data_IF_406556305233
#
_entry.id   IF_406556305233
#
_cell.length_a   1.000
_cell.length_b   1.000
_cell.length_c   1.000
_cell.angle_alpha   90.00
_cell.angle_beta   90.00
_cell.angle_gamma   90.00
#
_symmetry.space_group_name_H-M   'P 1'
#
loop_
_entity.id
_entity.type
_entity.pdbx_description
1 polymer ?
#
# COMPACT_ATOMS: atom_id res chain seq x y z
N UNK A 1 7.31 -14.33 3.81
CA UNK A 1 8.47 -14.29 2.89
C UNK A 1 8.10 -14.41 1.85
N UNK A 2 7.97 -15.29 1.19
CA UNK A 2 7.50 -15.15 -0.51
C UNK A 2 6.55 -14.25 -0.84
N UNK A 3 5.32 -14.41 0.01
CA UNK A 3 4.13 -13.48 -0.73
C UNK A 3 4.71 -11.72 -0.72
N UNK A 4 5.30 -11.74 -0.10
CA UNK A 4 6.10 -10.34 0.27
C UNK A 4 6.66 -10.18 -0.73
N UNK A 5 7.94 -10.43 -1.11
CA UNK A 5 8.74 -10.66 -2.38
C UNK A 5 7.69 -10.59 -3.47
N UNK A 6 6.69 -11.58 -3.65
CA UNK A 6 6.13 -11.07 -4.87
C UNK A 6 5.19 -9.69 -5.11
N UNK A 7 4.40 -9.73 -3.76
CA UNK A 7 4.12 -8.32 -3.36
C UNK A 7 4.99 -7.15 -3.79
N UNK A 8 6.12 -7.19 -3.58
CA UNK A 8 6.99 -6.45 -3.94
C UNK A 8 7.41 -5.99 -5.46
N UNK A 9 7.51 -6.83 -6.19
CA UNK A 9 7.84 -7.12 -7.55
C UNK A 9 6.79 -6.99 -8.16
N UNK A 10 5.24 -6.87 -7.49
CA UNK A 10 4.11 -6.30 -8.23
C UNK A 10 3.85 -5.04 -7.86
N UNK A 11 4.46 -4.31 -6.88
CA UNK A 11 4.20 -3.02 -6.61
C UNK A 11 5.00 -2.07 -7.84
N UNK A 12 5.76 -2.32 -8.10
CA UNK A 12 6.75 -1.81 -9.03
C UNK A 12 6.15 -2.00 -10.33
N UNK A 13 5.44 -3.28 -11.31
CA UNK A 13 5.04 -2.75 -12.30
C UNK A 13 3.74 -2.54 -12.53
N UNK A 14 3.08 -2.05 -11.10
CA UNK A 14 1.66 -1.63 -10.83
C UNK A 14 1.69 -0.51 -10.88
N UNK A 15 2.90 0.07 -10.92
CA UNK A 15 3.10 1.89 -10.46
C UNK A 15 2.84 1.99 -9.48
N UNK A 16 2.07 1.46 -8.24
CA UNK A 16 1.65 1.92 -6.92
C UNK A 16 1.64 0.45 -6.47
N UNK A 17 1.56 1.10 -4.81
CA UNK A 17 1.14 0.12 -3.76
C UNK A 17 -0.11 -0.10 -4.15
N UNK A 18 -0.98 -1.08 -2.78
CA UNK A 18 -2.22 -1.44 -2.48
C UNK A 18 -3.10 0.46 -2.88
N UNK A 19 -2.71 0.84 -1.53
CA UNK A 19 -3.85 1.63 -1.49
C UNK A 19 -2.94 3.28 -2.73
N UNK A 20 -1.98 2.89 -3.34
CA UNK A 20 -1.75 3.49 -4.41
C UNK A 20 -2.36 3.41 -5.60
N UNK A 21 -3.16 2.53 -5.83
CA UNK A 21 -4.00 1.72 -7.15
C UNK A 21 -5.14 2.55 -6.91
N UNK A 22 -5.75 2.24 -5.72
CA UNK A 22 -7.16 2.93 -5.32
C UNK A 22 -7.10 4.72 -5.53
N UNK A 23 -5.99 5.51 -4.86
CA UNK A 23 -6.47 6.76 -4.76
C UNK A 23 -6.02 7.45 -6.31
N UNK A 24 -5.10 6.53 -6.71
CA UNK A 24 -4.04 7.16 -8.00
C UNK A 24 -5.61 6.48 -9.14
N UNK A 25 -6.72 5.84 -9.00
CA UNK A 25 -8.00 5.34 -9.91
C UNK A 25 -8.77 6.47 -10.01
N UNK A 26 -9.01 7.27 -8.37
CA UNK A 26 -9.73 8.44 -8.24
C UNK A 26 -9.54 9.02 -9.11
N UNK A 27 -7.97 9.69 -9.43
CA UNK A 27 -7.58 10.41 -10.12
C UNK A 27 -6.87 10.63 -11.34
N UNK A 28 -8.14 9.73 -12.03
CA UNK A 28 -8.10 8.71 -13.33
C UNK A 28 -7.26 8.43 -14.38
N UNK A 29 -5.82 7.74 -13.30
CA UNK A 29 -5.15 6.72 -14.21
C UNK A 29 -5.55 5.28 -14.47
N UNK A 30 -5.91 4.93 -15.88
CA UNK A 30 -5.98 3.92 -16.55
C UNK A 30 -5.13 3.11 -16.31
N UNK A 31 -3.64 3.34 -15.86
CA UNK A 31 -3.39 1.79 -15.70
C UNK A 31 -3.22 1.65 -14.37
N UNK A 32 -3.74 2.50 -13.13
CA UNK A 32 -3.76 1.85 -11.85
C UNK A 32 -5.45 1.44 -11.81
N UNK A 33 -6.41 1.55 -12.48
CA UNK A 33 -7.99 0.84 -12.32
C UNK A 33 -7.68 -0.44 -13.04
N UNK A 34 -6.82 -0.75 -14.35
CA UNK A 34 -5.96 -2.18 -14.73
C UNK A 34 -5.83 -3.09 -13.68
N UNK A 35 -4.20 -2.42 -12.98
CA UNK A 35 -3.70 -2.55 -11.55
C UNK A 35 -4.67 -3.32 -10.84
N UNK A 36 -5.60 -2.31 -9.88
CA UNK A 36 -6.92 -2.14 -9.55
C UNK A 36 -7.68 -3.51 -9.33
N UNK A 37 -8.51 -3.21 -10.87
CA UNK A 37 -9.05 -4.60 -11.12
C UNK A 37 -7.98 -6.23 -11.12
N UNK A 38 -7.54 -6.12 -11.58
CA UNK A 38 -6.56 -7.75 -11.80
C UNK A 38 -5.93 -7.89 -10.38
N UNK A 39 -5.62 -7.09 -9.26
CA UNK A 39 -5.39 -6.82 -7.79
C UNK A 39 -6.67 -7.85 -7.53
N UNK A 40 -7.78 -7.09 -7.52
CA UNK A 40 -8.93 -7.68 -6.82
C UNK A 40 -9.34 -8.94 -7.41
N UNK A 41 -9.43 -8.99 -8.51
CA UNK A 41 -9.88 -10.46 -9.07
C UNK A 41 -8.37 -11.45 -8.65
N UNK A 42 -7.33 -11.31 -8.62
CA UNK A 42 -6.37 -11.99 -8.16
C UNK A 42 -6.56 -12.48 -6.48
N UNK A 43 -6.94 -11.57 -5.61
CA UNK A 43 -6.98 -11.40 -4.20
C UNK A 43 -8.52 -11.95 -3.83
N UNK A 44 -9.48 -12.10 -4.41
CA UNK A 44 -10.62 -12.52 -4.57
C UNK A 44 -10.47 -14.29 -4.45
N UNK A 45 -9.60 -14.51 -5.94
CA UNK A 45 -9.65 -15.86 -5.82
C UNK A 45 -8.52 -16.86 -5.33
N UNK A 46 -7.61 -16.19 -4.80
CA UNK A 46 -6.82 -16.67 -3.50
C UNK A 46 -7.63 -16.73 -2.20
N UNK A 47 -8.70 -15.94 -1.96
CA UNK A 47 -9.28 -16.25 -1.06
C UNK A 47 -10.93 -17.23 -1.18
N UNK A 48 -10.66 -17.44 -2.43
CA UNK A 48 -11.82 -18.22 -2.82
C UNK A 48 -11.85 -19.85 -2.07
N UNK A 49 -13.07 -20.51 -2.36
CA UNK A 49 -12.91 -21.78 -1.61
C UNK A 49 -11.64 -23.00 -2.95
N UNK A 50 -11.93 -22.61 -3.70
CA UNK A 50 -11.10 -23.07 -4.88
C UNK A 50 -9.62 -22.98 -4.92
N UNK A 51 -9.00 -21.86 -3.75
CA UNK A 51 -7.41 -21.50 -3.52
C UNK A 51 -7.07 -21.87 -2.16
N UNK A 52 -8.69 -23.19 -1.40
CA UNK A 52 -7.99 -23.28 -0.37
C UNK A 52 -6.72 -24.39 0.04
N UNK A 53 -6.69 -25.39 -1.40
CA UNK A 53 -5.56 -25.96 -1.26
C UNK A 53 -3.99 -25.50 -0.98
N UNK A 54 -4.10 -24.67 -2.10
CA UNK A 54 -2.76 -23.71 -1.35
C UNK A 54 -2.65 -23.04 -0.31
N UNK A 55 -3.76 -22.35 0.08
CA UNK A 55 -3.61 -21.60 1.40
C UNK A 55 -3.20 -22.43 2.80
N UNK A 56 -3.90 -23.68 2.61
CA UNK A 56 -3.69 -24.48 3.42
C UNK A 56 -1.89 -25.20 3.38
N UNK A 57 -1.69 -25.52 2.21
CA UNK A 57 -0.20 -26.06 2.35
C UNK A 57 0.99 -24.94 2.70
N UNK A 58 0.26 -23.27 2.61
CA UNK A 58 0.73 -22.41 3.28
C UNK A 58 0.85 -22.22 4.37
N UNK A 59 -0.33 -22.48 4.85
CA UNK A 59 -0.81 -22.60 6.49
C UNK A 59 0.35 -23.23 7.71
N UNK A 60 0.24 -24.51 6.85
CA UNK A 60 1.22 -25.61 7.31
C UNK A 60 2.84 -24.73 7.86
N UNK A 61 3.36 -24.03 7.06
CA UNK A 61 4.34 -23.07 7.17
C UNK A 61 4.48 -22.07 8.11
N UNK A 62 3.38 -21.23 8.53
CA UNK A 62 2.94 -20.59 9.88
C UNK A 62 2.79 -20.92 11.27
N UNK A 63 3.68 -20.12 11.91
CA UNK A 63 3.99 -20.48 13.29
C UNK A 63 2.69 -19.77 14.27
N UNK A 64 2.72 -20.67 15.34
CA UNK A 64 1.69 -20.20 16.41
C UNK A 64 1.56 -19.34 17.07
N UNK A 65 2.87 -18.53 16.81
CA UNK A 65 2.98 -17.25 18.19
C UNK A 65 3.60 -16.14 16.58
N UNK A 66 2.52 -15.01 16.35
CA UNK A 66 3.19 -14.38 15.48
C UNK A 66 3.79 -12.76 16.48
N UNK A 67 3.27 -12.40 17.87
CA UNK A 67 3.51 -11.53 18.32
C UNK A 67 5.13 -12.10 19.14
N UNK A 68 6.01 -10.87 18.39
CA UNK A 68 7.36 -10.61 18.85
C UNK A 68 7.60 -10.61 20.46
N UNK A 69 6.85 -10.23 21.19
CA UNK A 69 6.28 -9.95 22.96
C UNK A 69 6.23 -11.47 23.34
N UNK A 70 5.06 -11.90 22.99
CA UNK A 70 4.96 -13.39 23.14
C UNK A 70 5.93 -14.41 23.19
N UNK A 71 6.56 -14.10 21.81
CA UNK A 71 7.77 -15.38 21.70
C UNK A 71 9.11 -14.88 22.74
N UNK A 72 9.43 -13.79 23.58
CA UNK A 72 10.34 -13.46 24.32
C UNK A 72 10.01 -13.45 25.82
N UNK A 73 8.09 -14.12 25.86
CA UNK A 73 7.52 -13.38 26.90
C UNK A 73 8.28 -12.29 27.62
N UNK A 74 8.26 -11.33 26.74
CA UNK A 74 8.93 -9.41 27.18
C UNK A 74 7.22 -8.81 27.05
N UNK A 75 7.15 -8.00 27.86
CA UNK A 75 6.27 -6.99 27.69
C UNK A 75 6.32 -6.35 26.08
N UNK A 76 5.01 -5.66 25.48
CA UNK A 76 5.40 -4.80 24.25
C UNK A 76 5.75 -3.83 24.29
N UNK A 77 5.87 -2.81 25.26
CA UNK A 77 6.23 -1.85 25.54
C UNK A 77 7.33 -1.03 25.19
N UNK A 78 8.47 -2.15 26.15
CA UNK A 78 10.10 -2.05 25.84
C UNK A 78 10.25 -2.01 23.65
N UNK A 79 9.86 -2.89 23.57
CA UNK A 79 9.78 -2.89 21.98
C UNK A 79 9.28 -1.71 21.18
N UNK A 80 7.87 -1.19 21.75
CA UNK A 80 7.38 0.04 21.24
C UNK A 80 8.30 1.12 21.35
N UNK A 81 8.54 1.38 23.23
CA UNK A 81 9.26 2.67 23.07
C UNK A 81 10.99 2.43 22.46
N UNK A 82 11.58 1.48 21.92
CA UNK A 82 12.16 1.31 21.36
C UNK A 82 12.39 1.94 19.69
N UNK A 83 11.24 1.57 19.23
CA UNK A 83 10.53 2.10 17.71
C UNK A 83 10.26 3.64 17.61
N UNK A 84 9.67 3.97 19.21
CA UNK A 84 9.54 5.25 19.02
C UNK A 84 10.63 6.23 19.31
N UNK A 85 11.66 5.69 19.82
CA UNK A 85 12.94 6.36 20.15
C UNK A 85 13.47 6.65 18.61
N UNK A 86 13.62 5.49 17.76
CA UNK A 86 14.50 5.34 17.04
C UNK A 86 13.33 6.06 15.27
N UNK A 87 11.92 6.10 15.69
CA UNK A 87 11.48 6.91 14.80
C UNK A 87 11.76 8.47 14.96
N UNK A 88 11.59 8.91 16.33
CA UNK A 88 12.18 10.31 16.55
C UNK A 88 13.42 11.04 16.47
N UNK A 89 14.54 9.82 16.75
CA UNK A 89 16.01 10.34 16.02
C UNK A 89 16.15 10.12 14.62
N UNK A 90 15.54 9.58 13.68
CA UNK A 90 14.99 9.87 12.46
C UNK A 90 14.75 10.95 11.82
N UNK A 91 13.36 11.04 12.55
CA UNK A 91 12.81 12.12 12.08
C UNK A 91 13.49 13.84 12.36
N UNK A 92 13.66 13.68 13.46
CA UNK A 92 14.82 14.78 13.99
C UNK A 92 16.12 15.02 13.46
N UNK A 93 16.52 13.81 12.56
CA UNK A 93 17.77 14.10 11.59
C UNK A 93 17.34 14.10 10.23
N UNK A 94 16.19 13.92 9.59
CA UNK A 94 15.32 14.79 9.05
C UNK A 94 15.01 16.19 8.72
N UNK A 95 14.58 16.70 10.16
CA UNK A 95 13.75 17.80 9.82
C UNK A 95 15.11 18.84 10.15
N UNK A 96 16.69 18.22 10.30
CA UNK A 96 17.74 19.26 10.16
C UNK A 96 18.94 19.22 9.06
N UNK A 97 18.01 18.73 7.76
CA UNK A 97 18.71 18.92 6.66
C UNK A 97 17.90 20.16 6.27
N UNK A 98 19.29 21.03 5.21
CA UNK A 98 18.77 21.63 4.61
C UNK A 98 17.63 21.29 3.58
N UNK A 99 16.49 22.61 3.67
CA UNK A 99 15.36 22.75 2.76
C UNK A 99 15.80 23.04 1.32
N UNK A 100 15.95 22.43 0.09
CA UNK A 100 15.64 22.79 -1.06
C UNK A 100 14.81 23.69 -1.14
N UNK A 101 14.88 25.20 -1.67
CA UNK A 101 13.73 25.54 -2.05
C UNK A 101 13.17 25.62 -3.44
N UNK A 102 12.18 25.23 -3.85
CA UNK A 102 11.51 24.67 -4.82
C UNK A 102 10.69 25.72 -5.39
N UNK A 103 10.87 26.57 -6.11
CA UNK A 103 9.87 27.56 -7.05
C UNK A 103 8.37 27.15 -6.83
N UNK A 104 7.64 27.90 -5.93
CA UNK A 104 6.59 27.46 -5.84
C UNK A 104 5.46 28.91 -6.47
N UNK A 105 4.55 28.65 -7.36
CA UNK A 105 3.45 29.18 -8.12
C UNK A 105 2.81 30.13 -7.44
N UNK A 106 2.28 30.77 -7.76
CA UNK A 106 1.82 32.55 -6.83
C UNK A 106 0.38 31.59 -6.53
N UNK A 107 0.02 31.77 -5.20
CA UNK A 107 -1.58 30.97 -5.00
C UNK A 107 -2.76 31.84 -5.54
N UNK A 108 -3.49 30.46 -5.91
CA UNK A 108 -4.37 31.18 -6.64
C UNK A 108 -5.69 30.67 -5.89
N UNK A 109 -5.70 30.32 -4.52
CA UNK A 109 -7.18 30.22 -3.61
C UNK A 109 -6.77 30.75 -2.40
N UNK A 110 -7.82 31.33 -1.56
CA UNK A 110 -7.49 31.77 -0.34
C UNK A 110 -8.28 30.87 0.68
N UNK A 111 -7.61 31.23 2.22
CA UNK A 111 -8.21 30.39 3.07
C UNK A 111 -7.83 29.16 3.32
N UNK A 112 -8.92 28.16 3.92
CA UNK A 112 -8.80 26.68 3.72
C UNK A 112 -8.45 25.64 2.72
N UNK A 113 -9.25 26.47 1.44
CA UNK A 113 -8.97 26.16 0.09
C UNK A 113 -7.59 25.82 -0.67
N UNK A 114 -7.01 27.31 -0.05
CA UNK A 114 -5.49 26.81 -0.14
C UNK A 114 -4.67 25.61 0.53
N UNK A 115 -4.76 25.99 1.85
CA UNK A 115 -4.43 24.68 2.35
C UNK A 115 -4.71 23.41 1.64
N UNK A 116 -5.71 23.06 1.60
CA UNK A 116 -6.22 21.63 1.24
C UNK A 116 -5.72 21.59 -0.17
N UNK A 117 -5.98 22.33 -1.15
CA UNK A 117 -5.69 21.94 -2.88
C UNK A 117 -4.66 22.88 -3.06
N UNK A 118 -3.77 23.46 -2.85
CA UNK A 118 -2.70 23.88 -3.20
C UNK A 118 -1.33 24.07 -2.21
N UNK A 119 -1.26 23.98 -1.18
CA UNK A 119 0.11 24.45 -0.36
C UNK A 119 0.27 22.53 -0.54
N UNK A 120 1.33 22.62 -0.87
CA UNK A 120 2.33 20.63 0.07
C UNK A 120 2.30 20.64 0.63
N UNK A 121 1.48 19.91 1.36
CA UNK A 121 1.81 19.34 2.94
C UNK A 121 3.54 18.89 3.67
N UNK A 122 3.88 19.65 4.63
CA UNK A 122 4.69 18.26 5.14
C UNK A 122 4.80 17.28 5.50
N UNK A 123 5.45 15.88 4.99
CA UNK A 123 5.60 14.79 5.09
C UNK A 123 5.22 14.08 6.45
N UNK A 124 5.74 14.70 7.61
CA UNK A 124 5.32 14.57 8.97
C UNK A 124 4.34 14.98 9.35
N UNK A 125 3.56 16.19 8.48
CA UNK A 125 2.34 16.49 9.12
C UNK A 125 1.12 15.37 8.57
N UNK A 126 1.37 15.48 7.33
CA UNK A 126 0.40 14.00 6.69
C UNK A 126 0.46 12.69 7.33
N UNK A 127 1.85 11.98 7.80
CA UNK A 127 2.04 11.52 8.37
C UNK A 127 1.59 10.99 9.83
N UNK A 128 1.23 12.22 10.51
CA UNK A 128 0.88 12.52 12.36
C UNK A 128 -0.86 11.80 11.69
N UNK A 129 -1.18 12.39 11.10
CA UNK A 129 -2.94 12.43 10.56
C UNK A 129 -3.65 11.22 9.84
N UNK A 130 -2.45 10.33 9.09
CA UNK A 130 -2.46 8.86 9.14
C UNK A 130 -2.10 8.29 10.63
N UNK A 131 -1.31 8.44 10.95
CA UNK A 131 -1.62 7.72 12.20
C UNK A 131 -2.88 8.11 13.30
N UNK A 132 -3.32 9.07 13.39
CA UNK A 132 -4.56 9.15 13.67
C UNK A 132 -5.85 8.49 13.05
N UNK A 133 -5.74 8.58 11.86
CA UNK A 133 -6.54 7.99 11.15
C UNK A 133 -6.73 6.47 11.46
N UNK A 134 -5.59 5.83 11.35
CA UNK A 134 -5.15 4.74 11.86
C UNK A 134 -5.85 3.98 13.20
N UNK A 135 -5.23 4.85 14.00
CA UNK A 135 -6.17 5.08 15.61
C UNK A 135 -7.57 4.72 15.55
N UNK A 136 -8.44 5.92 14.89
CA UNK A 136 -9.20 6.02 14.74
C UNK A 136 -10.08 4.44 14.35
N UNK A 137 -9.07 4.30 13.32
CA UNK A 137 -9.59 2.97 12.54
C UNK A 137 -10.19 1.98 13.13
N UNK A 138 -9.46 1.45 14.30
CA UNK A 138 -9.40 0.52 14.65
C UNK A 138 -10.77 -0.11 15.61
N UNK A 139 -11.08 0.91 16.42
CA UNK A 139 -12.15 0.73 17.42
C UNK A 139 -13.80 1.00 16.84
N UNK A 140 -13.23 1.84 15.26
CA UNK A 140 -14.65 2.29 14.49
C UNK A 140 -14.48 0.71 13.72
N UNK A 141 -13.63 -0.10 12.96
CA UNK A 141 -13.60 -1.23 12.31
C UNK A 141 -14.22 -2.53 13.50
N UNK A 142 -13.81 -2.69 14.41
CA UNK A 142 -13.64 -3.52 15.80
C UNK A 142 -15.01 -3.73 16.05
N UNK A 143 -16.31 -2.31 16.21
CA UNK A 143 -17.29 -2.20 16.38
C UNK A 143 -18.07 -2.70 15.32
N UNK A 144 -17.73 -2.88 14.59
CA UNK A 144 -18.44 -3.61 12.86
C UNK A 144 -17.87 -4.87 13.06
N UNK A 145 -17.25 -5.64 14.22
CA UNK A 145 -17.07 -7.23 13.93
C UNK A 145 -15.64 -7.66 13.60
N UNK A 146 -15.16 -6.36 12.99
CA UNK A 146 -13.90 -6.58 12.62
C UNK A 146 -12.47 -6.34 13.20
N UNK A 147 -11.50 -7.16 13.61
CA UNK A 147 -11.06 -7.16 14.66
C UNK A 147 -9.27 -6.74 13.84
N UNK A 148 -9.67 -5.96 13.33
CA UNK A 148 -8.12 -5.46 11.93
C UNK A 148 -8.88 -3.67 12.00
N UNK A 149 -7.45 -2.99 12.21
CA UNK A 149 -7.45 -1.83 12.01
C UNK A 149 -7.34 -1.57 10.40
N UNK A 150 -6.25 -0.71 9.49
CA UNK A 150 -5.97 -0.18 8.22
C UNK A 150 -5.75 -1.53 7.17
N UNK A 151 -6.37 -1.81 6.48
CA UNK A 151 -6.15 -2.67 5.51
C UNK A 151 -7.14 -2.75 4.10
N UNK A 152 -6.27 -2.79 2.76
CA UNK A 152 -6.87 -2.73 1.58
C UNK A 152 -7.70 -4.20 0.94
N UNK A 153 -6.41 -4.68 1.17
CA UNK A 153 -6.49 -6.13 0.51
C UNK A 153 -7.75 -7.12 0.71
N UNK A 154 -8.10 -7.36 1.99
CA UNK A 154 -9.30 -7.89 2.41
C UNK A 154 -10.70 -7.35 1.73
N UNK A 155 -10.57 -5.88 1.76
CA UNK A 155 -11.75 -6.03 1.04
C UNK A 155 -12.10 -5.01 0.22
N UNK A 156 -10.98 -5.08 -0.31
CA UNK A 156 -10.75 -5.52 -2.33
C UNK A 156 -11.43 -6.47 -2.74
N UNK A 157 -10.80 -7.86 -2.27
CA UNK A 157 -11.63 -8.92 -2.36
C UNK A 157 -12.96 -8.77 -2.33
N UNK A 158 -13.36 -8.43 -1.01
CA UNK A 158 -14.96 -8.39 -0.58
C UNK A 158 -16.10 -8.18 -1.49
N UNK A 159 -15.29 -6.44 -1.80
CA UNK A 159 -16.06 -5.88 -2.95
C UNK A 159 -15.99 -6.71 -4.15
N UNK A 160 -15.19 -7.77 -4.83
CA UNK A 160 -15.47 -8.78 -5.72
C UNK A 160 -16.59 -9.95 -5.28
N UNK A 161 -16.02 -10.46 -4.21
CA UNK A 161 -17.19 -11.67 -3.58
C UNK A 161 -18.58 -10.76 -3.62
N UNK A 162 -18.90 -9.79 -3.49
CA UNK A 162 -19.88 -9.29 -2.97
C UNK A 162 -20.65 -9.54 -4.38
N UNK A 163 -19.88 -8.97 -5.42
CA UNK A 163 -20.60 -8.78 -6.64
C UNK A 163 -21.18 -9.55 -7.52
N UNK A 164 -20.14 -11.24 -6.59
CA UNK A 164 -20.17 -12.37 -7.69
C UNK A 164 -21.33 -13.31 -6.52
N UNK A 165 -21.16 -12.99 -5.50
CA UNK A 165 -21.68 -13.53 -4.14
C UNK A 165 -23.25 -13.15 -4.47
N UNK A 166 -23.12 -12.07 -4.59
CA UNK A 166 -24.76 -11.17 -4.10
C UNK A 166 -24.62 -11.48 -2.08
N UNK A 167 -23.92 -11.60 -1.65
CA UNK A 167 -23.75 -11.66 -0.02
C UNK A 167 -23.63 -10.65 0.70
N UNK A 168 -24.11 -9.93 1.59
CA UNK A 168 -24.06 -8.37 1.71
C UNK A 168 -22.99 -9.14 3.12
N UNK A 169 -22.69 -10.19 3.40
CA UNK A 169 -21.70 -10.44 4.83
C UNK A 169 -19.89 -9.86 4.25
N UNK A 170 -19.82 -10.09 2.86
CA UNK A 170 -19.04 -9.02 2.54
C UNK A 170 -18.55 -7.90 2.68
N UNK A 171 -19.62 -6.52 2.80
CA UNK A 171 -20.22 -5.60 3.08
C UNK A 171 -19.61 -5.32 4.50
N UNK A 172 -17.90 -4.50 5.04
CA UNK A 172 -18.18 -4.23 6.08
C UNK A 172 -17.35 -3.44 5.86
N UNK A 173 -16.82 -2.47 7.20
CA UNK A 173 -16.46 -1.13 7.20
C UNK A 173 -14.90 -1.37 6.48
N UNK A 174 -14.37 -2.34 6.22
CA UNK A 174 -13.51 -2.09 4.96
C UNK A 174 -13.41 -1.68 3.98
N UNK A 175 -14.78 -1.98 3.93
CA UNK A 175 -15.20 -2.07 2.01
C UNK A 175 -15.51 -0.47 1.86
N UNK A 176 -16.36 0.04 2.73
CA UNK A 176 -16.27 1.35 2.74
C UNK A 176 -15.30 2.41 3.37
N UNK A 177 -14.22 1.69 3.54
CA UNK A 177 -12.70 2.49 4.10
C UNK A 177 -12.19 2.39 2.26
N UNK A 178 -11.98 1.81 1.43
CA UNK A 178 -11.29 1.34 0.44
C UNK A 178 -12.46 1.88 -0.92
N UNK A 179 -13.51 2.11 -0.33
CA UNK A 179 -14.17 3.10 -1.04
C UNK A 179 -13.91 4.59 -0.95
N UNK A 180 -13.98 4.87 0.36
CA UNK A 180 -14.14 6.42 0.85
C UNK A 180 -12.87 6.78 0.33
N UNK A 181 -11.56 5.88 0.41
CA UNK A 181 -10.65 6.43 -0.32
C UNK A 181 -10.46 6.87 -2.27
N UNK A 182 -11.28 5.88 -2.62
CA UNK A 182 -11.39 6.19 -4.02
C UNK A 182 -12.18 7.69 -4.69
N UNK A 183 -13.56 7.36 -3.60
CA UNK A 183 -14.29 8.71 -3.67
C UNK A 183 -13.28 9.98 -3.46
N UNK A 184 -12.76 9.95 -1.98
CA UNK A 184 -11.82 10.79 -1.11
C UNK A 184 -10.93 11.35 -2.09
N UNK A 185 -10.31 10.74 -2.94
CA UNK A 185 -8.89 11.08 -3.91
C UNK A 185 -9.71 11.54 -5.15
N UNK A 186 -10.74 10.78 -5.90
CA UNK A 186 -11.67 11.72 -7.01
C UNK A 186 -12.25 13.02 -6.41
N UNK A 187 -12.62 13.59 -5.10
CA UNK A 187 -13.18 14.93 -4.74
C UNK A 187 -11.97 15.82 -4.80
N UNK A 188 -10.45 15.04 -4.04
CA UNK A 188 -9.44 15.57 -3.65
C UNK A 188 -8.73 15.72 -5.12
N UNK A 189 -8.52 15.40 -6.29
CA UNK A 189 -7.88 15.35 -7.40
C UNK A 189 -9.11 16.54 -8.34
N UNK A 190 -10.38 16.26 -8.14
CA UNK A 190 -11.02 17.77 -9.03
C UNK A 190 -11.16 18.72 -8.30
N UNK A 191 -11.00 18.96 -7.22
CA UNK A 191 -10.60 20.09 -6.19
C UNK A 191 -9.70 20.98 -6.16
N UNK A 192 -8.81 20.01 -6.82
CA UNK A 192 -7.02 20.00 -6.71
C UNK A 192 -6.60 20.99 -8.16
N UNK A 193 -7.92 20.55 -9.17
CA UNK A 193 -7.51 20.49 -11.00
C UNK A 193 -6.92 19.69 -11.31
N UNK A 194 -6.28 18.77 -10.51
CA UNK A 194 -5.02 17.99 -11.31
C UNK A 194 -5.65 16.48 -11.73
N UNK A 195 -7.60 16.29 -11.46
CA UNK A 195 -7.90 15.14 -12.30
C UNK A 195 -8.33 14.78 -13.67
N UNK A 196 -7.46 14.18 -14.26
CA UNK A 196 -7.17 13.70 -15.64
C UNK A 196 -7.14 12.56 -16.27
N UNK A 197 -7.86 11.92 -16.68
CA UNK A 197 -7.61 10.51 -16.91
C UNK A 197 -6.60 10.60 -18.67
N UNK A 198 -5.77 9.60 -17.78
CA UNK A 198 -5.09 9.39 -18.89
C UNK A 198 -4.74 7.88 -19.25
N UNK A 199 -4.48 7.55 -20.40
CA UNK A 199 -4.70 6.54 -20.97
C UNK A 199 -3.41 6.00 -20.93
N UNK A 200 -3.57 4.45 -20.54
CA UNK A 200 -1.98 3.91 -20.31
C UNK A 200 -2.14 2.93 -21.89
N UNK A 201 -0.23 3.30 -22.21
CA UNK A 201 0.27 2.61 -23.52
C UNK A 201 -0.25 1.00 -23.45
N UNK A 202 0.04 0.36 -24.42
CA UNK A 202 0.05 -1.20 -24.55
C UNK A 202 1.03 -2.10 -23.27
N UNK A 203 1.69 -1.60 -23.43
CA UNK A 203 2.81 -2.06 -22.73
C UNK A 203 2.67 -1.42 -21.36
N UNK A 204 1.87 -0.13 -20.77
CA UNK A 204 2.00 0.03 -19.49
C UNK A 204 0.98 -0.74 -19.21
N UNK A 205 -0.28 -1.01 -19.99
CA UNK A 205 -1.49 -1.93 -19.40
C UNK A 205 -1.18 -2.83 -19.40
N UNK A 206 -0.33 -4.18 -19.95
CA UNK A 206 0.14 -5.21 -20.02
C UNK A 206 1.07 -5.11 -18.48
N UNK A 207 1.99 -4.14 -18.40
CA UNK A 207 2.49 -4.40 -17.10
C UNK A 207 2.08 -3.78 -15.75
N UNK A 208 0.74 -2.89 -15.93
CA UNK A 208 -0.31 -2.94 -14.69
C UNK A 208 -1.37 -3.99 -14.03
N UNK A 209 -1.41 -4.04 -15.36
CA UNK A 209 -2.67 -5.87 -15.01
C UNK A 209 -1.71 -6.81 -14.72
N UNK A 210 -0.38 -6.96 -15.06
CA UNK A 210 0.74 -8.13 -14.42
C UNK A 210 1.05 -7.96 -12.87
N UNK A 211 1.36 -6.68 -12.65
CA UNK A 211 1.58 -5.87 -11.28
C UNK A 211 0.48 -6.24 -10.30
N UNK A 212 -0.89 -6.29 -10.70
CA UNK A 212 -1.89 -5.66 -10.07
C UNK A 212 -2.03 -7.52 -9.50
N UNK A 213 -2.10 -8.57 -10.61
CA UNK A 213 -2.04 -10.02 -10.21
C UNK A 213 -1.45 -10.01 -9.24
N UNK A 214 0.46 -9.94 -9.19
CA UNK A 214 1.27 -10.20 -8.46
C UNK A 214 1.04 -9.70 -7.24
N UNK A 215 0.89 -8.79 -7.29
CA UNK A 215 0.10 -7.66 -5.77
C UNK A 215 -1.06 -8.83 -5.07
N UNK A 216 -1.73 -8.85 -5.97
CA UNK A 216 -3.28 -9.68 -5.62
C UNK A 216 -2.84 -11.16 -4.81
N UNK A 217 -1.70 -11.46 -5.27
CA UNK A 217 -1.47 -13.44 -5.18
C UNK A 217 -0.46 -12.80 -3.79
N UNK A 218 0.56 -11.99 -4.37
CA UNK A 218 1.60 -11.83 -3.23
C UNK A 218 0.57 -10.95 -1.53
N UNK A 219 -0.22 -10.23 -1.87
CA UNK A 219 -0.74 -9.81 -0.48
C UNK A 219 -1.70 -10.73 0.42
N UNK A 220 -2.22 -11.82 -0.66
CA UNK A 220 -2.55 -12.84 0.15
C UNK A 220 -2.37 -14.28 0.54
N UNK A 221 -0.96 -14.17 0.09
CA UNK A 221 0.07 -15.08 0.56
C UNK A 221 0.75 -14.47 2.09
N UNK A 222 1.24 -13.11 1.81
CA UNK A 222 1.60 -12.64 3.14
C UNK A 222 0.68 -12.09 4.08
N UNK A 223 -0.62 -12.73 3.83
CA UNK A 223 -1.42 -11.89 4.87
C UNK A 223 -1.74 -10.85 5.04
N UNK A 224 -1.04 -9.88 4.05
CA UNK A 224 -1.59 -7.98 4.17
C UNK A 224 -0.44 -7.63 2.97
N UNK A 225 -1.44 -6.29 2.73
CA UNK A 225 -0.42 -5.39 1.88
C UNK A 225 0.47 -4.20 2.95
N UNK A 226 1.03 -3.37 1.98
CA UNK A 226 2.00 -2.42 2.47
C UNK A 226 1.41 -2.05 3.66
N UNK A 227 -0.29 -1.79 3.80
CA UNK A 227 -0.56 -0.63 5.18
C UNK A 227 -0.67 -1.85 5.78
N UNK A 228 -1.55 -3.07 6.09
CA UNK A 228 -1.88 -4.04 6.63
C UNK A 228 -0.18 -4.48 7.25
N UNK A 229 0.46 -5.60 6.76
CA UNK A 229 1.56 -5.59 6.69
C UNK A 229 2.73 -4.70 7.42
N UNK A 230 2.71 -3.50 6.72
CA UNK A 230 3.90 -2.22 6.94
C UNK A 230 3.45 -1.31 7.46
N UNK A 231 2.14 -1.15 8.05
CA UNK A 231 1.60 -0.40 9.32
C UNK A 231 1.01 -0.32 9.95
N UNK A 232 0.01 -1.52 10.01
CA UNK A 232 -0.56 -2.36 11.02
C UNK A 232 0.01 -3.19 12.09
N UNK A 233 0.63 -3.48 11.55
CA UNK A 233 1.28 -5.26 12.19
C UNK A 233 2.62 -4.81 12.46
N UNK A 234 3.13 -4.18 11.99
CA UNK A 234 4.57 -3.77 12.77
C UNK A 234 4.15 -2.49 13.89
N UNK A 235 3.34 -1.96 14.03
CA UNK A 235 2.75 -1.49 14.85
C UNK A 235 1.97 -1.89 16.19
N UNK A 236 1.82 -3.43 16.20
CA UNK A 236 1.77 -4.40 16.60
C UNK A 236 2.56 -5.67 16.97
N UNK A 237 3.67 -4.95 16.80
CA UNK A 237 4.84 -5.89 17.04
C UNK A 237 5.04 -7.28 16.64
N UNK A 238 4.21 -7.64 15.29
CA UNK A 238 4.32 -9.09 14.84
C UNK A 238 4.90 -9.41 14.29
N UNK A 239 5.84 -10.87 13.81
CA UNK A 239 6.72 -11.62 13.19
C UNK A 239 6.42 -11.29 11.43
N UNK A 240 5.10 -11.40 11.22
CA UNK A 240 4.83 -11.15 10.16
C UNK A 240 4.60 -10.15 9.34
N UNK A 241 4.92 -9.10 10.28
CA UNK A 241 4.51 -7.16 9.72
C UNK A 241 5.87 -7.26 9.60
N UNK A 242 7.00 -7.19 10.46
CA UNK A 242 8.41 -6.98 10.11
C UNK A 242 8.77 -7.90 9.04
N UNK A 243 8.70 -9.07 9.00
CA UNK A 243 9.55 -10.04 7.88
C UNK A 243 8.54 -9.84 6.92
N UNK A 244 7.82 -9.53 6.29
CA UNK A 244 6.91 -9.34 5.57
C UNK A 244 7.58 -8.05 4.80
N UNK A 245 7.08 -6.94 5.68
CA UNK A 245 7.55 -5.52 5.38
C UNK A 245 9.18 -5.43 4.78
N UNK A 246 10.03 -6.35 5.08
CA UNK A 246 11.90 -6.72 4.51
C UNK A 246 11.76 -7.06 3.28
N UNK A 247 10.90 -8.13 3.48
CA UNK A 247 10.87 -8.84 2.26
C UNK A 247 10.37 -8.13 0.68
N UNK A 248 9.20 -7.61 1.10
CA UNK A 248 8.57 -6.44 0.59
C UNK A 248 9.48 -5.40 -0.29
N UNK A 249 9.77 -4.62 0.71
CA UNK A 249 11.34 -3.40 0.30
C UNK A 249 12.73 -4.46 -0.80
N UNK A 250 12.28 -5.55 -0.30
CA UNK A 250 13.33 -6.56 -1.66
C UNK A 250 13.35 -6.71 -2.76
N UNK A 251 11.61 -7.44 -2.71
CA UNK A 251 10.70 -7.68 -3.89
C UNK A 251 11.05 -6.02 -5.15
N UNK A 252 10.06 -4.53 -3.86
CA UNK A 252 10.37 -3.61 -5.07
C UNK A 252 11.82 -3.03 -5.33
N UNK A 253 12.34 -3.42 -4.60
CA UNK A 253 14.21 -3.31 -5.23
C UNK A 253 14.61 -3.79 -5.99
N UNK A 254 14.27 -5.13 -6.37
CA UNK A 254 14.73 -6.18 -6.92
C UNK A 254 14.34 -6.23 -8.69
N UNK A 255 12.81 -5.31 -8.57
CA UNK A 255 11.90 -5.12 -9.99
C UNK A 255 12.20 -3.99 -10.36
N UNK A 256 12.35 -2.39 -8.88
CA UNK A 256 12.88 -1.56 -9.36
C UNK A 256 14.81 -1.54 -10.62
N UNK A 257 15.37 -2.37 -9.46
CA UNK A 257 16.76 -2.36 -10.70
C UNK A 257 16.53 -3.14 -12.05
N UNK A 258 15.48 -4.13 -12.07
CA UNK A 258 15.43 -4.69 -13.16
C UNK A 258 14.60 -4.29 -14.16
N UNK A 259 13.78 -3.30 -14.05
CA UNK A 259 12.75 -2.49 -14.91
C UNK A 259 13.52 -0.73 -15.27
N UNK A 260 13.88 -0.38 -14.27
CA UNK A 260 14.42 0.95 -14.55
C UNK A 260 15.86 1.00 -14.48
N UNK A 261 17.16 0.58 -13.50
CA UNK A 261 17.81 0.71 -13.69
C UNK A 261 19.03 0.26 -14.19
N UNK A 262 18.78 -1.15 -15.09
CA UNK A 262 19.06 -1.84 -15.84
C UNK A 262 19.53 -1.63 -17.16
N UNK A 263 18.07 -1.08 -17.17
CA UNK A 263 17.85 -0.89 -18.77
C UNK A 263 18.64 0.69 -19.28
N UNK A 264 18.59 1.31 -18.28
CA UNK A 264 19.11 2.90 -17.93
C UNK A 264 20.43 3.01 -18.12
N UNK A 265 21.17 1.60 -17.66
CA UNK A 265 22.27 1.64 -17.48
C UNK A 265 23.06 1.06 -18.52
N UNK A 266 22.25 0.37 -19.51
CA UNK A 266 22.88 -0.30 -20.73
C UNK A 266 22.94 0.61 -21.83
N UNK A 267 22.03 1.52 -21.61
CA UNK A 267 21.80 2.39 -22.53
C UNK A 267 23.06 3.69 -22.21
N UNK A 268 22.79 3.95 -20.91
CA UNK A 268 24.20 4.56 -20.57
C UNK A 268 26.01 4.34 -21.04
N UNK A 269 25.99 2.77 -20.96
CA UNK A 269 27.57 2.04 -21.44
C UNK A 269 27.16 2.08 -23.19
N UNK A 270 26.17 2.24 -23.73
CA UNK A 270 26.21 1.97 -25.43
C UNK A 270 26.36 3.38 -25.58
N UNK A 271 25.91 4.53 -25.43
CA UNK A 271 26.30 5.58 -25.45
C UNK A 271 27.44 6.25 -25.64
N UNK A 272 28.16 5.79 -24.10
CA UNK A 272 29.93 5.94 -23.73
C UNK A 272 31.01 4.95 -24.91
N UNK A 273 30.20 4.12 -25.74
CA UNK A 273 31.22 2.93 -26.41
C UNK A 273 30.70 3.80 -27.80
N UNK A 274 30.14 4.49 -27.95
CA UNK A 274 29.70 5.12 -29.37
C UNK A 274 30.84 6.50 -29.60
N UNK A 275 30.98 6.91 -28.40
CA UNK A 275 32.01 8.29 -28.37
C UNK A 275 33.45 7.99 -28.01
#
# INVERSE_FOLDING_TARGET
>A
VIGGYIFGLGIVLAGGCATGTWYRAGEGLIGSWIALFTYMVMSAVMRSPHASGLNQTLQHYSTEHNSIAETFNLSVWPLVTVLLVITLLVVMKELKKPKLKVATLPPRRTGIAHILFEKRWHPFVTAVLIGLIALLAWPLSEATGRMFGLGITSPTANILQFLVAGDVKYINWGVFLVLGIFVGSFIAAKASREFRVRAADAQTTLRSGLGGVLMGFGASIAGGCSIGNGLVMTAMMTWQGWIGLVFMILGVWTASWLVYVRPQRKARLATAAAN
#
